data_IF_509781629811
#
_entry.id   IF_509781629811
#
_cell.length_a   1.000
_cell.length_b   1.000
_cell.length_c   1.000
_cell.angle_alpha   90.00
_cell.angle_beta   90.00
_cell.angle_gamma   90.00
#
_symmetry.space_group_name_H-M   'P 1'
#
loop_
_entity.id
_entity.type
_entity.pdbx_description
1 polymer ?
#
# COMPACT_ATOMS: atom_id res chain seq x y z
N UNK A 1 2.38 -22.46 7.90
CA UNK A 1 1.90 -21.03 7.86
C UNK A 1 0.67 -20.65 7.14
N UNK A 2 0.46 -21.04 5.77
CA UNK A 2 -1.15 -21.13 5.39
C UNK A 2 -2.18 -20.96 5.77
N UNK A 3 -2.42 -22.04 7.13
CA UNK A 3 -3.44 -22.86 7.77
C UNK A 3 -3.96 -21.74 9.18
N UNK A 4 -3.70 -20.89 9.79
CA UNK A 4 -4.10 -19.94 11.06
C UNK A 4 -4.63 -18.97 9.82
N UNK A 5 -3.56 -18.55 8.88
CA UNK A 5 -4.41 -17.27 8.04
C UNK A 5 -5.27 -17.14 7.51
N UNK A 6 -5.94 -18.64 6.49
CA UNK A 6 -6.60 -18.96 6.29
C UNK A 6 -8.46 -18.88 6.97
N UNK A 7 -7.97 -20.16 8.12
CA UNK A 7 -8.40 -20.02 9.31
C UNK A 7 -9.17 -18.45 9.84
N UNK A 8 -8.03 -17.16 10.17
CA UNK A 8 -8.56 -16.24 9.91
C UNK A 8 -9.21 -14.77 9.20
N UNK A 9 -9.11 -15.73 8.02
CA UNK A 9 -9.75 -15.42 6.44
C UNK A 9 -11.79 -15.63 6.94
N UNK A 10 -12.16 -16.67 7.59
CA UNK A 10 -13.42 -17.11 7.97
C UNK A 10 -13.90 -16.61 8.65
N UNK A 11 -13.25 -15.56 9.55
CA UNK A 11 -14.18 -15.44 11.11
C UNK A 11 -14.36 -13.33 10.27
N UNK A 12 -15.77 -13.47 10.56
CA UNK A 12 -16.09 -11.87 10.01
C UNK A 12 -15.84 -11.29 11.34
N UNK A 13 -15.68 -9.84 11.00
CA UNK A 13 -15.06 -8.41 11.45
C UNK A 13 -16.05 -8.52 13.12
N UNK A 14 -16.65 -9.17 13.32
CA UNK A 14 -17.91 -9.23 14.68
C UNK A 14 -17.28 -9.90 15.93
N UNK A 15 -15.92 -11.00 14.80
CA UNK A 15 -15.25 -12.11 15.87
C UNK A 15 -13.75 -11.77 16.34
N UNK A 16 -13.34 -10.34 15.61
CA UNK A 16 -11.87 -10.50 15.64
C UNK A 16 -11.55 -9.81 16.99
N UNK A 17 -12.10 -8.75 17.37
CA UNK A 17 -11.89 -8.61 19.06
C UNK A 17 -12.32 -9.99 19.85
N UNK A 18 -13.26 -10.33 19.53
CA UNK A 18 -13.88 -12.00 20.52
C UNK A 18 -13.20 -13.03 19.98
N UNK A 19 -12.35 -13.22 18.82
CA UNK A 19 -11.06 -14.10 18.53
C UNK A 19 -10.23 -14.02 19.33
N UNK A 20 -9.37 -12.53 19.89
CA UNK A 20 -8.14 -12.17 20.76
C UNK A 20 -8.92 -12.82 21.45
N UNK A 21 -9.86 -12.60 22.10
CA UNK A 21 -10.22 -13.04 23.68
C UNK A 21 -10.31 -14.11 23.96
N UNK A 22 -10.57 -14.52 23.24
CA UNK A 22 -10.21 -16.40 22.75
C UNK A 22 -9.13 -17.43 23.60
N UNK A 23 -9.30 -17.48 24.82
CA UNK A 23 -8.14 -18.00 25.47
C UNK A 23 -7.07 -18.99 24.58
N UNK A 24 -7.28 -20.00 23.80
CA UNK A 24 -6.75 -21.05 22.90
C UNK A 24 -6.32 -20.05 21.86
N UNK A 25 -6.95 -19.03 21.30
CA UNK A 25 -6.23 -18.53 20.45
C UNK A 25 -5.00 -17.45 20.97
N UNK A 26 -5.04 -16.75 22.14
CA UNK A 26 -4.20 -15.98 23.17
C UNK A 26 -3.11 -17.25 22.73
N UNK A 27 -3.25 -18.65 23.78
CA UNK A 27 -2.17 -19.17 24.04
C UNK A 27 -1.47 -19.92 22.48
N UNK A 28 -2.09 -19.77 21.53
CA UNK A 28 -1.71 -20.00 20.47
C UNK A 28 -0.59 -19.01 19.72
N UNK A 29 -1.18 -17.73 19.82
CA UNK A 29 -0.67 -16.89 19.48
C UNK A 29 0.68 -16.40 20.49
N UNK A 30 0.88 -16.53 21.74
CA UNK A 30 1.91 -16.86 23.04
C UNK A 30 2.85 -17.51 22.31
N UNK A 31 2.47 -19.10 22.06
CA UNK A 31 3.35 -19.99 21.18
C UNK A 31 4.55 -20.01 20.36
N UNK A 32 3.50 -19.30 19.16
CA UNK A 32 4.28 -18.63 18.14
C UNK A 32 5.12 -17.04 18.47
N UNK A 33 5.12 -16.29 19.39
CA UNK A 33 5.86 -15.40 19.54
C UNK A 33 6.94 -15.93 20.38
N UNK A 34 7.16 -17.02 20.93
CA UNK A 34 7.85 -17.48 21.81
C UNK A 34 8.74 -18.22 21.00
N UNK A 35 8.69 -18.97 19.43
CA UNK A 35 9.14 -19.62 18.50
C UNK A 35 10.23 -18.13 17.81
N UNK A 36 9.58 -16.75 17.67
CA UNK A 36 10.24 -15.96 17.85
C UNK A 36 11.42 -14.99 18.70
N UNK A 37 11.76 -15.49 19.31
CA UNK A 37 11.89 -14.74 20.59
C UNK A 37 11.16 -14.00 21.58
N UNK A 38 9.53 -13.67 21.35
CA UNK A 38 8.97 -12.38 21.72
C UNK A 38 8.21 -12.90 22.28
N UNK A 39 7.81 -11.79 23.25
CA UNK A 39 6.47 -12.06 24.38
C UNK A 39 5.29 -10.89 23.79
N UNK A 40 4.21 -11.46 24.36
CA UNK A 40 2.90 -11.00 24.13
C UNK A 40 2.24 -10.07 24.80
N UNK A 41 1.73 -9.26 25.22
CA UNK A 41 0.66 -9.01 26.06
C UNK A 41 -0.52 -8.06 25.33
N UNK A 42 -1.81 -8.48 25.83
CA UNK A 42 -3.07 -8.18 25.33
C UNK A 42 -3.80 -6.81 26.25
N UNK A 43 -4.14 -6.01 25.23
CA UNK A 43 -4.64 -4.86 26.20
C UNK A 43 -6.01 -5.04 25.29
N UNK A 44 -6.84 -3.78 25.91
CA UNK A 44 -8.54 -4.07 25.35
C UNK A 44 -8.35 -3.26 23.86
N UNK A 45 -7.44 -2.84 23.53
CA UNK A 45 -7.67 -1.68 22.09
C UNK A 45 -6.49 -2.20 21.14
N UNK A 46 -5.30 -2.83 22.31
CA UNK A 46 -4.55 -3.07 21.39
C UNK A 46 -3.61 -4.03 21.98
N UNK A 47 -2.29 -4.85 21.37
CA UNK A 47 -1.61 -5.83 21.72
C UNK A 47 -0.12 -5.55 21.49
N UNK A 48 0.10 -5.39 22.43
CA UNK A 48 2.11 -5.16 22.69
C UNK A 48 2.73 -6.88 22.04
N UNK A 49 3.50 -6.96 21.25
CA UNK A 49 5.02 -7.42 20.69
C UNK A 49 6.22 -6.72 21.48
N UNK A 50 6.97 -7.96 22.19
CA UNK A 50 8.00 -6.94 22.61
C UNK A 50 9.21 -8.19 22.45
N UNK A 51 10.53 -7.46 22.71
CA UNK A 51 11.42 -8.12 22.44
C UNK A 51 13.05 -6.81 23.63
N UNK A 52 12.77 -8.05 24.89
CA UNK A 52 13.62 -6.64 25.18
C UNK A 52 12.99 -5.03 25.59
N UNK A 53 14.31 -3.98 25.87
CA UNK A 53 13.36 -2.59 25.58
C UNK A 53 12.26 -2.30 24.25
N UNK A 54 12.34 -3.12 22.92
CA UNK A 54 11.60 -3.01 22.08
C UNK A 54 10.25 -3.51 22.29
N UNK A 55 9.30 -2.16 21.76
CA UNK A 55 7.81 -2.63 21.78
C UNK A 55 7.12 -2.13 20.59
N UNK A 56 6.24 -3.28 19.73
CA UNK A 56 5.56 -3.07 18.69
C UNK A 56 4.17 -3.00 18.95
N UNK A 57 3.23 -2.54 18.83
CA UNK A 57 1.82 -2.46 19.00
C UNK A 57 1.18 -2.42 18.26
N UNK A 58 -0.45 -2.83 17.97
CA UNK A 58 -0.73 -2.88 16.93
C UNK A 58 -2.54 -3.09 17.83
N UNK A 59 -3.23 -2.51 16.95
CA UNK A 59 -4.86 -2.30 16.80
C UNK A 59 -5.39 -3.86 16.95
N UNK A 60 -6.34 -4.05 18.29
CA UNK A 60 -7.25 -4.84 18.03
C UNK A 60 -7.69 -5.77 17.42
N UNK A 61 -7.97 -4.77 16.17
CA UNK A 61 -9.01 -5.01 14.81
C UNK A 61 -8.48 -5.36 13.80
N UNK A 62 -6.42 -5.25 14.26
CA UNK A 62 -5.87 -5.18 12.91
C UNK A 62 -5.14 -6.84 13.79
N UNK A 63 -5.42 -7.64 14.52
CA UNK A 63 -4.75 -8.99 15.09
C UNK A 63 -4.65 -9.61 14.13
N UNK A 64 -5.54 -10.03 13.02
CA UNK A 64 -4.93 -10.76 11.79
C UNK A 64 -3.52 -10.87 11.54
N UNK A 65 -2.98 -9.83 11.43
CA UNK A 65 -1.44 -9.48 11.19
C UNK A 65 -0.43 -9.66 12.20
N UNK A 66 -0.70 -10.23 13.62
CA UNK A 66 -0.08 -10.44 14.56
C UNK A 66 1.45 -11.64 14.12
N UNK A 67 0.75 -12.86 13.38
CA UNK A 67 1.68 -13.60 13.24
C UNK A 67 2.84 -13.15 11.97
N UNK A 68 2.39 -11.96 10.73
CA UNK A 68 3.07 -11.98 10.26
C UNK A 68 4.21 -10.81 10.71
N UNK A 69 3.84 -9.77 11.58
CA UNK A 69 4.26 -8.99 12.64
C UNK A 69 5.63 -9.18 13.75
N UNK A 70 5.55 -10.21 13.96
CA UNK A 70 6.18 -11.06 14.70
C UNK A 70 7.21 -11.67 13.79
N UNK A 71 6.77 -12.34 12.60
CA UNK A 71 8.01 -12.73 11.94
C UNK A 71 8.90 -11.42 11.42
N UNK A 72 8.53 -10.36 11.16
CA UNK A 72 8.80 -9.45 10.96
C UNK A 72 9.25 -8.70 11.51
N UNK A 73 9.57 -8.64 12.91
CA UNK A 73 9.27 -7.32 14.12
C UNK A 73 10.51 -6.73 14.21
N UNK A 74 11.59 -6.94 13.39
CA UNK A 74 13.01 -6.30 13.17
C UNK A 74 12.71 -5.19 12.04
N UNK A 75 12.07 -5.74 11.37
CA UNK A 75 12.13 -4.82 9.90
C UNK A 75 10.75 -3.38 10.53
N UNK A 76 10.16 -3.39 11.47
CA UNK A 76 9.55 -2.33 11.70
C UNK A 76 10.22 -1.23 12.60
N UNK A 77 11.51 -1.63 13.05
CA UNK A 77 11.76 -0.84 14.44
C UNK A 77 13.71 -0.29 13.08
N UNK A 78 13.85 -1.14 11.84
CA UNK A 78 14.47 -0.35 11.22
C UNK A 78 13.83 0.20 10.26
N UNK A 79 12.80 0.30 9.97
CA UNK A 79 11.50 1.30 9.11
C UNK A 79 11.00 2.65 9.73
N UNK A 80 10.68 2.16 10.74
CA UNK A 80 10.21 3.63 11.88
C UNK A 80 11.55 3.84 13.04
N UNK A 81 11.44 5.07 12.81
CA UNK A 81 12.38 5.61 14.20
C UNK A 81 11.34 5.54 15.61
N UNK A 82 11.90 4.81 16.50
CA UNK A 82 10.92 4.33 17.61
C UNK A 82 10.81 5.55 18.46
N UNK A 83 9.81 5.90 19.44
CA UNK A 83 9.70 6.77 20.58
C UNK A 83 10.25 6.01 21.41
N UNK A 84 10.60 6.91 22.24
CA UNK A 84 11.57 6.65 23.21
C UNK A 84 10.86 7.08 24.68
N UNK A 85 10.15 5.78 25.24
CA UNK A 85 9.60 6.07 26.54
C UNK A 85 10.09 5.46 27.77
N UNK A 86 11.17 6.15 28.35
CA UNK A 86 11.73 5.58 29.80
C UNK A 86 13.01 5.19 29.20
N UNK A 87 12.92 3.80 29.38
CA UNK A 87 13.56 2.27 28.91
C UNK A 87 13.35 1.45 27.46
N UNK A 88 12.22 2.22 26.96
CA UNK A 88 11.40 1.44 26.08
C UNK A 88 11.63 1.89 24.61
N UNK A 89 12.05 1.50 23.79
CA UNK A 89 11.56 2.09 22.16
C UNK A 89 10.62 1.27 21.43
N UNK A 90 9.29 2.34 21.60
CA UNK A 90 7.39 1.71 21.15
C UNK A 90 7.98 2.50 19.66
N UNK A 91 7.19 1.35 18.96
CA UNK A 91 6.80 1.78 17.46
C UNK A 91 5.23 1.23 17.60
N UNK A 92 4.30 2.83 17.88
CA UNK A 92 3.25 2.22 17.90
C UNK A 92 1.93 2.71 16.31
N UNK A 93 1.54 1.36 16.15
CA UNK A 93 0.88 0.74 15.16
C UNK A 93 -0.87 0.51 15.40
N UNK A 94 -0.80 1.21 16.52
CA UNK A 94 -2.45 1.15 17.50
C UNK A 94 -3.40 1.73 16.77
N UNK A 95 -3.09 3.01 16.04
CA UNK A 95 -4.10 3.76 15.30
C UNK A 95 -3.39 4.97 14.25
N UNK A 96 -4.34 6.06 14.41
CA UNK A 96 -3.95 7.16 13.53
C UNK A 96 -2.40 7.80 14.07
N UNK A 97 -1.86 7.63 13.87
CA UNK A 97 -0.90 8.55 14.31
C UNK A 97 0.70 9.31 13.63
N UNK A 98 1.27 10.06 14.00
CA UNK A 98 2.75 10.86 13.00
C UNK A 98 4.15 9.43 13.20
N UNK A 99 4.62 9.16 12.59
CA UNK A 99 5.70 8.12 12.57
C UNK A 99 6.75 8.72 11.34
N UNK A 100 8.50 8.88 12.89
CA UNK A 100 9.63 9.35 11.93
C UNK A 100 9.63 8.16 11.03
N UNK A 101 10.11 7.95 9.87
CA UNK A 101 10.42 6.83 9.00
C UNK A 101 11.77 7.45 8.64
N UNK A 102 12.76 5.89 8.91
CA UNK A 102 13.85 6.15 8.00
C UNK A 102 14.28 6.47 6.73
N UNK A 103 14.70 7.29 6.51
CA UNK A 103 15.95 7.64 4.98
C UNK A 103 14.32 8.79 4.72
N UNK A 104 13.49 9.58 5.24
CA UNK A 104 12.32 10.32 5.23
C UNK A 104 12.34 11.54 6.24
N UNK A 105 13.24 12.63 6.08
CA UNK A 105 13.62 13.79 7.04
C UNK A 105 12.53 14.65 7.47
N UNK A 106 12.16 15.32 5.88
CA UNK A 106 11.31 16.22 6.17
C UNK A 106 10.46 16.72 7.00
N UNK A 107 9.33 15.60 7.34
CA UNK A 107 8.42 15.77 8.40
C UNK A 107 7.86 14.47 8.92
N UNK A 108 7.05 14.35 10.39
CA UNK A 108 6.69 12.88 11.17
C UNK A 108 5.45 12.60 9.64
N UNK A 109 5.39 11.79 9.02
CA UNK A 109 4.62 11.13 8.37
C UNK A 109 2.96 10.10 8.97
N UNK A 110 1.64 10.92 8.98
CA UNK A 110 0.42 10.64 9.47
C UNK A 110 0.30 9.36 8.71
N UNK A 111 0.57 7.94 9.64
CA UNK A 111 -0.74 6.94 8.85
C UNK A 111 -1.98 6.35 9.68
N UNK A 112 -3.00 6.07 8.66
CA UNK A 112 -3.83 5.08 9.84
C UNK A 112 -3.66 3.71 10.91
N UNK A 113 -2.67 3.60 10.49
CA UNK A 113 -1.63 1.87 11.20
C UNK A 113 -0.45 1.80 11.03
N UNK A 114 -0.67 0.38 9.79
CA UNK A 114 0.57 0.70 9.74
C UNK A 114 1.32 1.23 8.99
N UNK A 115 2.79 1.85 9.05
CA UNK A 115 3.79 2.55 8.33
C UNK A 115 4.13 1.98 7.35
N UNK A 116 4.43 2.76 6.26
CA UNK A 116 4.67 1.94 4.99
C UNK A 116 6.26 2.40 5.14
N UNK A 117 7.09 1.75 5.28
CA UNK A 117 9.08 1.78 4.75
C UNK A 117 9.02 3.16 3.97
N UNK A 118 9.89 4.11 4.07
CA UNK A 118 10.22 4.98 2.95
C UNK A 118 11.28 4.11 2.01
N UNK A 119 11.92 3.06 2.19
CA UNK A 119 12.16 1.81 1.16
C UNK A 119 12.01 1.82 0.19
N UNK A 120 10.36 1.28 0.22
CA UNK A 120 9.22 0.66 -0.57
C UNK A 120 9.38 1.91 -1.76
N UNK A 121 9.37 3.31 -1.17
CA UNK A 121 9.25 4.46 -2.32
C UNK A 121 10.26 4.51 -2.75
N UNK A 122 11.90 4.40 -2.56
CA UNK A 122 12.87 4.12 -2.89
C UNK A 122 13.06 3.31 -3.84
N UNK A 123 12.76 2.15 -4.12
CA UNK A 123 12.53 0.98 -5.21
C UNK A 123 11.82 1.52 -5.85
N UNK A 124 10.35 2.14 -5.92
CA UNK A 124 10.02 2.77 -7.19
C UNK A 124 10.68 3.78 -7.89
N UNK A 125 11.42 4.57 -6.91
CA UNK A 125 11.95 5.63 -7.67
C UNK A 125 12.92 4.99 -8.60
N UNK A 126 14.05 3.99 -8.51
CA UNK A 126 15.44 3.66 -9.30
C UNK A 126 14.63 2.83 -10.51
N UNK A 127 13.34 2.82 -10.98
CA UNK A 127 12.64 2.63 -12.53
C UNK A 127 12.07 3.47 -12.59
N UNK A 128 11.47 4.38 -11.82
CA UNK A 128 10.58 5.80 -12.08
C UNK A 128 11.25 6.87 -13.53
N UNK A 129 12.41 7.01 -12.82
CA UNK A 129 13.32 7.70 -14.04
C UNK A 129 12.50 9.17 -14.31
N UNK A 130 12.01 10.02 -13.19
CA UNK A 130 11.02 10.97 -13.34
C UNK A 130 11.67 12.34 -13.66
N UNK A 131 11.59 12.73 -14.45
CA UNK A 131 12.03 14.58 -14.95
C UNK A 131 10.88 15.24 -14.54
N UNK A 132 11.54 16.69 -14.05
CA UNK A 132 10.43 17.88 -14.53
C UNK A 132 9.58 17.80 -15.36
N UNK A 133 8.06 18.10 -15.38
CA UNK A 133 7.09 18.42 -15.94
C UNK A 133 6.46 17.17 -16.09
N UNK A 134 7.05 15.73 -15.58
CA UNK A 134 6.40 14.30 -15.73
C UNK A 134 4.67 14.45 -15.45
N UNK A 135 3.94 13.49 -15.80
CA UNK A 135 2.57 13.62 -15.31
C UNK A 135 2.94 11.95 -14.91
N UNK A 136 2.47 12.06 -13.75
CA UNK A 136 2.62 10.19 -12.63
C UNK A 136 0.93 9.89 -12.16
N UNK A 137 0.61 8.91 -12.70
CA UNK A 137 -0.49 8.00 -11.54
C UNK A 137 0.31 7.56 -10.76
N UNK A 138 -0.26 7.68 -8.92
CA UNK A 138 0.02 6.66 -7.98
C UNK A 138 -0.95 5.99 -7.65
N UNK A 139 -1.51 4.77 -8.18
CA UNK A 139 -2.45 4.40 -7.90
C UNK A 139 -2.20 3.40 -6.71
N UNK A 140 -3.33 3.34 -5.54
CA UNK A 140 -2.88 2.86 -4.84
C UNK A 140 -2.04 3.61 -3.55
N UNK A 141 -2.34 4.62 -3.42
CA UNK A 141 -1.24 5.68 -2.29
C UNK A 141 -1.08 6.00 -1.44
N UNK A 142 -2.44 5.46 -0.24
CA UNK A 142 -2.00 4.99 1.13
C UNK A 142 -1.92 6.02 1.78
N UNK A 143 -0.86 6.68 2.61
CA UNK A 143 -0.68 8.25 2.83
C UNK A 143 0.26 8.74 2.04
N UNK A 144 0.14 8.74 0.49
CA UNK A 144 0.79 9.34 -0.26
C UNK A 144 2.38 9.71 0.53
N UNK A 145 2.71 8.71 0.99
CA UNK A 145 4.64 9.10 0.71
C UNK A 145 4.87 8.90 -0.37
N UNK A 146 4.82 8.00 -1.29
CA UNK A 146 5.41 7.63 -2.45
C UNK A 146 4.77 9.01 -3.54
N UNK A 147 3.25 9.18 -3.49
CA UNK A 147 3.22 10.84 -4.25
C UNK A 147 3.88 11.78 -3.92
N UNK A 148 4.46 11.82 -2.46
CA UNK A 148 4.54 13.14 -2.35
C UNK A 148 6.17 13.35 -2.42
N UNK A 149 6.87 12.10 -2.64
CA UNK A 149 8.71 11.60 -3.63
C UNK A 149 8.04 12.19 -4.84
N UNK A 150 7.13 11.30 -5.50
CA UNK A 150 7.31 11.75 -7.06
C UNK A 150 6.96 13.26 -7.29
N UNK A 151 6.26 14.09 -6.90
CA UNK A 151 5.43 15.20 -6.88
C UNK A 151 6.46 15.94 -6.96
N UNK A 152 7.71 15.66 -5.61
CA UNK A 152 9.21 16.56 -5.52
C UNK A 152 10.43 16.52 -7.13
N UNK A 153 9.94 14.87 -6.97
CA UNK A 153 11.21 14.94 -8.14
C UNK A 153 10.40 15.58 -10.04
N UNK A 154 8.97 15.05 -9.87
CA UNK A 154 8.42 16.05 -11.35
C UNK A 154 8.27 17.46 -11.50
N UNK A 155 8.73 18.28 -9.60
CA UNK A 155 8.60 19.81 -9.79
C UNK A 155 6.95 20.52 -10.02
N UNK A 156 7.36 21.65 -10.20
CA UNK A 156 6.05 22.25 -10.43
C UNK A 156 5.11 22.38 -11.93
N UNK A 157 6.42 22.19 -12.62
CA UNK A 157 5.58 22.10 -13.83
C UNK A 157 4.79 20.75 -14.27
N UNK A 158 5.40 19.84 -13.40
CA UNK A 158 4.52 18.15 -13.51
C UNK A 158 3.64 18.13 -12.68
N UNK A 159 2.77 17.14 -12.51
CA UNK A 159 1.62 16.57 -11.91
C UNK A 159 1.45 14.76 -11.12
N UNK A 160 1.43 15.03 -10.20
CA UNK A 160 0.66 13.74 -9.51
C UNK A 160 -0.71 13.74 -9.30
N UNK A 161 -1.31 12.38 -9.38
CA UNK A 161 -2.78 11.87 -9.29
C UNK A 161 -2.51 10.91 -8.88
N UNK A 162 -2.86 10.93 -7.33
CA UNK A 162 -2.65 10.06 -5.80
C UNK A 162 -4.38 9.22 -6.07
N UNK A 163 -4.04 8.58 -6.04
CA UNK A 163 -5.46 7.63 -6.09
C UNK A 163 -5.71 6.80 -4.60
N UNK A 164 -6.44 6.85 -4.05
CA UNK A 164 -6.82 6.14 -2.65
C UNK A 164 -8.29 5.60 -2.56
N UNK A 165 -8.75 4.68 -1.92
CA UNK A 165 -10.21 4.56 -1.61
C UNK A 165 -10.95 4.75 -0.48
N UNK A 166 -9.87 4.66 0.46
CA UNK A 166 -9.96 4.03 1.96
C UNK A 166 -10.44 5.37 2.51
N UNK A 167 -11.42 5.32 3.46
CA UNK A 167 -11.40 6.92 4.21
C UNK A 167 -10.32 7.21 4.53
N UNK A 168 -9.64 6.41 5.78
CA UNK A 168 -9.05 6.61 6.86
C UNK A 168 -7.35 6.80 6.21
N UNK A 169 -6.84 6.29 5.01
CA UNK A 169 -5.87 6.60 4.00
C UNK A 169 -6.12 7.79 3.27
N UNK A 170 -7.13 8.18 3.24
CA UNK A 170 -6.98 9.38 3.07
C UNK A 170 -7.19 10.86 3.91
N UNK A 171 -7.73 10.47 4.44
CA UNK A 171 -7.58 11.39 6.04
C UNK A 171 -6.09 11.83 6.40
N UNK A 172 -5.59 10.85 6.30
CA UNK A 172 -3.83 10.46 6.51
C UNK A 172 -2.73 11.51 5.17
N UNK A 173 -3.56 10.90 4.21
CA UNK A 173 -2.81 11.30 2.66
C UNK A 173 -3.26 12.68 3.01
N UNK A 174 -4.37 13.51 2.88
CA UNK A 174 -4.62 14.74 2.93
C UNK A 174 -3.83 15.98 3.86
N UNK A 175 -3.62 14.92 5.70
CA UNK A 175 -2.85 15.76 6.33
C UNK A 175 -0.96 15.44 6.08
N UNK A 176 -0.72 14.57 5.17
CA UNK A 176 0.80 14.24 4.74
C UNK A 176 0.76 15.21 3.32
N UNK A 177 -0.12 15.45 2.72
CA UNK A 177 0.05 16.40 1.54
C UNK A 177 0.22 17.85 1.73
N UNK A 178 -0.56 18.14 3.39
CA UNK A 178 -0.92 19.42 3.69
C UNK A 178 0.77 19.54 4.10
N UNK A 179 1.37 18.64 5.03
CA UNK A 179 2.76 18.93 5.94
C UNK A 179 3.67 18.90 4.20
N UNK A 180 3.36 18.45 3.39
CA UNK A 180 4.29 18.46 2.24
C UNK A 180 4.43 20.03 1.33
N UNK A 181 2.88 20.40 1.27
CA UNK A 181 3.05 21.85 1.11
C UNK A 181 3.26 23.04 1.75
N UNK A 182 3.25 22.36 3.38
CA UNK A 182 4.67 23.32 3.91
C UNK A 182 5.75 23.65 4.25
N UNK A 183 6.13 22.33 4.30
CA UNK A 183 7.49 21.91 4.56
C UNK A 183 8.53 21.98 3.64
N UNK A 184 7.50 21.75 2.41
CA UNK A 184 8.47 20.72 0.81
C UNK A 184 7.99 21.84 -0.26
N UNK A 185 7.24 22.72 0.04
CA UNK A 185 6.34 23.92 -1.31
C UNK A 185 5.63 22.99 -2.32
N UNK A 186 5.01 21.67 -1.92
CA UNK A 186 4.65 20.96 -3.05
C UNK A 186 3.15 20.89 -2.86
N UNK A 187 2.40 21.33 -3.92
CA UNK A 187 1.23 21.79 -4.27
C UNK A 187 1.04 20.89 -5.91
N UNK A 188 1.88 20.22 -6.17
CA UNK A 188 1.22 19.77 -7.90
C UNK A 188 0.79 18.43 -7.71
N UNK A 189 0.31 18.34 -6.28
CA UNK A 189 -0.47 16.60 -6.42
C UNK A 189 -1.96 16.93 -5.66
N UNK A 190 -2.91 15.78 -6.96
CA UNK A 190 -4.09 15.80 -6.59
C UNK A 190 -4.42 14.77 -6.04
N UNK A 191 -5.24 14.33 -4.70
CA UNK A 191 -5.59 13.51 -4.24
C UNK A 191 -7.15 12.76 -5.30
N UNK A 192 -7.39 11.81 -5.35
CA UNK A 192 -8.77 11.28 -6.13
C UNK A 192 -9.03 10.19 -5.16
N UNK A 193 -10.14 10.38 -4.73
CA UNK A 193 -10.62 9.59 -3.62
C UNK A 193 -11.57 8.61 -4.26
N UNK A 194 -10.97 7.51 -5.46
CA UNK A 194 -11.51 6.52 -5.79
C UNK A 194 -10.85 5.18 -6.12
N UNK A 195 -11.23 4.11 -6.18
CA UNK A 195 -10.68 2.82 -6.57
C UNK A 195 -10.57 3.26 -8.25
N UNK A 196 -9.11 2.54 -8.94
CA UNK A 196 -8.92 2.22 -10.23
C UNK A 196 -9.31 1.34 -10.12
N UNK A 197 -10.01 0.95 -11.30
CA UNK A 197 -11.08 -0.25 -11.44
C UNK A 197 -11.42 -0.64 -12.87
N UNK A 198 -11.80 -1.58 -13.27
CA UNK A 198 -12.52 -1.77 -15.09
C UNK A 198 -14.10 -0.76 -15.36
N UNK A 199 -14.27 -0.17 -14.61
CA UNK A 199 -15.58 0.25 -14.82
C UNK A 199 -16.03 1.84 -13.34
N UNK A 200 -16.49 2.49 -14.07
CA UNK A 200 -16.91 3.95 -13.31
C UNK A 200 -18.22 3.58 -12.26
N UNK A 201 -18.97 2.41 -12.26
CA UNK A 201 -20.49 2.11 -11.33
C UNK A 201 -19.93 2.35 -9.50
N UNK A 202 -19.01 2.33 -9.18
CA UNK A 202 -18.39 2.22 -7.90
C UNK A 202 -18.28 0.89 -7.52
N UNK A 203 -17.94 0.29 -6.41
CA UNK A 203 -17.23 -0.96 -5.83
C UNK A 203 -17.66 -0.90 -4.94
N UNK A 204 -17.98 -2.22 -3.95
CA UNK A 204 -17.57 -2.74 -2.97
C UNK A 204 -16.53 -2.91 -2.34
N UNK A 205 -15.79 -1.82 -1.30
CA UNK A 205 -14.59 -2.43 -0.72
C UNK A 205 -14.39 -2.63 0.92
N UNK A 206 -13.75 -3.16 1.32
CA UNK A 206 -12.78 -3.65 2.34
C UNK A 206 -12.19 -2.43 2.67
N UNK A 207 -12.39 -1.89 3.77
CA UNK A 207 -11.67 -0.48 3.78
C UNK A 207 -11.01 -0.91 5.32
N UNK A 208 -9.85 -1.54 5.08
CA UNK A 208 -9.38 -1.91 6.76
C UNK A 208 -8.54 -0.79 8.02
N UNK A 209 -8.13 0.69 6.63
CA UNK A 209 -7.92 1.49 7.43
C UNK A 209 -6.22 0.76 7.47
N UNK A 210 -5.48 0.39 6.62
CA UNK A 210 -4.28 -0.25 6.41
C UNK A 210 -3.69 -0.10 4.53
N UNK A 211 -2.44 -0.60 4.39
CA UNK A 211 -2.20 -0.73 3.16
C UNK A 211 -2.84 -2.10 2.40
N UNK A 212 -3.52 -3.37 3.24
CA UNK A 212 -4.33 -4.19 2.33
C UNK A 212 -5.63 -3.62 2.17
N UNK A 213 -6.49 -2.47 2.36
CA UNK A 213 -7.56 -2.12 1.69
C UNK A 213 -7.45 -2.79 0.18
N UNK A 214 -9.16 -3.28 0.13
CA UNK A 214 -9.40 -3.38 -1.50
C UNK A 214 -10.61 -3.91 -1.85
N UNK A 215 -11.21 -3.83 -2.89
CA UNK A 215 -12.04 -4.70 -3.16
C UNK A 215 -12.59 -5.76 -2.78
N UNK A 216 -13.84 -5.83 -2.44
CA UNK A 216 -14.60 -7.19 -1.85
C UNK A 216 -14.45 -8.19 -2.82
N UNK A 217 -14.47 -8.04 -3.94
CA UNK A 217 -14.47 -9.07 -4.94
C UNK A 217 -13.25 -9.81 -4.83
N UNK A 218 -12.03 -9.14 -4.28
CA UNK A 218 -10.82 -9.76 -4.38
C UNK A 218 -10.52 -10.29 -3.44
N UNK A 219 -10.66 -9.46 -2.09
CA UNK A 219 -10.30 -10.08 -0.59
C UNK A 219 -11.14 -10.32 0.32
N UNK A 220 -12.98 -10.72 -0.22
CA UNK A 220 -14.20 -10.77 0.62
C UNK A 220 -14.32 -9.84 1.80
N UNK A 221 -15.25 -9.83 2.55
CA UNK A 221 -16.53 -8.73 3.09
C UNK A 221 -15.45 -8.89 4.82
N UNK A 222 -14.54 -9.80 4.98
CA UNK A 222 -14.32 -10.25 6.12
C UNK A 222 -12.79 -9.66 6.96
N UNK A 223 -12.38 -8.70 5.73
CA UNK A 223 -11.29 -8.07 6.30
C UNK A 223 -11.31 -6.60 6.61
N UNK A 224 -12.53 -5.90 6.47
CA UNK A 224 -12.67 -4.19 6.87
C UNK A 224 -14.48 -4.25 6.83
N UNK A 225 -14.58 -2.97 7.32
CA UNK A 225 -15.89 -2.43 6.95
C UNK A 225 -16.27 -2.46 5.99
N UNK A 226 -17.17 -2.74 5.01
CA UNK A 226 -17.41 -3.09 3.75
C UNK A 226 -18.30 -1.32 3.39
N UNK A 227 -17.53 -0.52 2.38
CA UNK A 227 -18.39 0.46 2.02
C UNK A 227 -18.49 0.43 0.63
N UNK A 228 -19.40 1.74 0.16
CA UNK A 228 -19.38 2.06 -1.50
C UNK A 228 -18.01 2.93 -1.81
N UNK A 229 -17.40 2.48 -2.63
CA UNK A 229 -16.73 4.04 -2.90
C UNK A 229 -16.78 4.34 -4.34
N UNK A 230 -16.59 5.59 -4.87
CA UNK A 230 -16.17 5.36 -6.19
C UNK A 230 -14.94 4.80 -6.65
N UNK A 231 -15.51 4.42 -8.57
CA UNK A 231 -14.45 3.91 -9.21
C UNK A 231 -14.56 4.80 -10.25
N UNK A 232 -12.96 4.33 -11.19
CA UNK A 232 -12.63 4.79 -12.42
C UNK A 232 -11.81 4.00 -13.02
N UNK A 233 -12.22 4.10 -14.39
CA UNK A 233 -10.78 3.43 -15.05
C UNK A 233 -9.77 4.76 -15.34
N UNK A 234 -8.18 3.84 -15.47
CA UNK A 234 -7.20 4.75 -16.41
C UNK A 234 -7.93 5.51 -17.32
N UNK A 235 -8.11 5.13 -17.85
CA UNK A 235 -9.17 5.86 -19.50
C UNK A 235 -9.84 7.19 -18.69
N UNK A 236 -10.85 6.86 -18.45
CA UNK A 236 -11.71 7.86 -18.32
C UNK A 236 -11.46 8.96 -17.18
N UNK A 237 -10.75 8.48 -16.26
CA UNK A 237 -9.47 9.89 -15.62
C UNK A 237 -8.93 10.38 -16.49
N UNK A 238 -7.75 10.06 -17.35
CA UNK A 238 -7.25 10.58 -18.48
C UNK A 238 -7.78 11.21 -18.93
N UNK A 239 -9.05 10.97 -19.78
CA UNK A 239 -10.60 11.85 -20.22
C UNK A 239 -10.27 12.77 -19.75
N UNK A 240 -11.67 12.65 -18.73
CA UNK A 240 -11.80 13.62 -17.57
C UNK A 240 -10.69 14.93 -17.41
N UNK A 241 -9.60 14.43 -17.55
CA UNK A 241 -8.36 15.26 -17.11
C UNK A 241 -7.82 15.86 -18.58
N UNK A 242 -8.03 15.56 -19.88
CA UNK A 242 -7.53 15.92 -20.65
C UNK A 242 -6.32 15.64 -20.64
N UNK A 243 -5.56 14.85 -20.14
CA UNK A 243 -4.20 14.28 -20.02
C UNK A 243 -3.75 13.87 -21.58
N UNK A 244 -3.14 14.74 -22.18
CA UNK A 244 -2.45 14.58 -23.49
C UNK A 244 -1.25 13.47 -23.18
N UNK A 245 -0.30 13.21 -22.09
CA UNK A 245 0.73 12.67 -22.14
C UNK A 245 0.36 11.71 -20.51
N UNK A 246 1.18 10.74 -20.64
CA UNK A 246 1.19 10.06 -18.97
C UNK A 246 2.30 9.04 -18.85
N UNK A 247 3.47 9.67 -17.90
CA UNK A 247 5.14 9.33 -18.21
C UNK A 247 5.08 8.43 -17.62
N UNK A 248 4.29 8.16 -16.51
CA UNK A 248 4.42 7.30 -15.33
C UNK A 248 3.35 6.34 -14.47
N UNK A 249 3.21 5.14 -14.46
CA UNK A 249 2.21 4.57 -13.37
C UNK A 249 2.70 3.58 -12.24
N UNK A 250 2.12 4.00 -11.07
CA UNK A 250 2.55 2.69 -10.36
C UNK A 250 0.97 2.42 -10.03
N UNK A 251 1.47 1.01 -9.57
CA UNK A 251 0.25 0.62 -10.09
C UNK A 251 0.00 -0.58 -8.25
N UNK A 252 -0.39 -0.54 -7.29
CA UNK A 252 -0.03 -1.02 -6.04
C UNK A 252 -1.74 -1.49 -5.51
N UNK A 253 -2.62 -2.20 -5.91
CA UNK A 253 -3.60 -2.19 -5.18
C UNK A 253 -4.20 -3.66 -4.59
N UNK A 254 -3.74 -3.58 -4.19
CA UNK A 254 -4.05 -5.28 -3.19
C UNK A 254 -4.35 -6.17 -4.07
N UNK A 255 -4.54 -6.96 -5.08
CA UNK A 255 -5.04 -7.70 -6.49
C UNK A 255 -5.85 -7.34 -7.25
N UNK A 256 -6.33 -6.54 -7.34
CA UNK A 256 -7.02 -5.57 -8.20
C UNK A 256 -6.38 -5.23 -9.57
N UNK A 257 -4.80 -5.84 -9.74
CA UNK A 257 -3.90 -5.29 -10.21
C UNK A 257 -4.26 -5.50 -12.08
N UNK A 258 -4.84 -7.23 -12.24
CA UNK A 258 -5.34 -7.59 -13.56
C UNK A 258 -6.22 -7.00 -14.48
N UNK A 259 -7.40 -7.05 -13.29
CA UNK A 259 -8.30 -5.86 -13.68
C UNK A 259 -8.56 -4.87 -14.10
N UNK A 260 -7.73 -4.27 -13.39
CA UNK A 260 -7.02 -2.62 -13.44
C UNK A 260 -6.67 -2.65 -14.99
N UNK A 261 -5.11 -3.47 -15.44
CA UNK A 261 -4.76 -3.51 -16.49
C UNK A 261 -5.28 -4.09 -17.61
N UNK A 262 -6.45 -5.38 -17.69
CA UNK A 262 -7.24 -5.37 -18.75
C UNK A 262 -7.90 -4.40 -19.67
N UNK A 263 -8.38 -3.45 -18.61
CA UNK A 263 -9.32 -2.33 -18.81
C UNK A 263 -8.50 -1.20 -19.20
N UNK A 264 -7.18 -1.25 -19.31
CA UNK A 264 -6.15 -0.06 -19.74
C UNK A 264 -5.46 0.00 -20.81
N UNK A 265 -5.89 -1.28 -22.05
CA UNK A 265 -5.04 -1.85 -23.23
C UNK A 265 -4.93 -0.51 -24.07
N UNK A 266 -6.42 0.12 -24.49
CA UNK A 266 -6.51 1.35 -24.91
C UNK A 266 -5.50 2.40 -24.87
N UNK A 267 -5.13 2.71 -23.35
CA UNK A 267 -5.02 4.20 -23.04
C UNK A 267 -3.38 3.68 -22.56
N UNK A 268 -3.22 2.70 -22.13
CA UNK A 268 -1.70 1.99 -21.85
C UNK A 268 -1.00 2.19 -23.89
N UNK A 269 -1.82 1.72 -24.70
CA UNK A 269 -1.05 1.38 -25.72
C UNK A 269 -0.86 2.76 -26.30
N UNK A 270 -1.70 3.72 -26.13
CA UNK A 270 -1.87 5.32 -26.63
C UNK A 270 -0.54 6.15 -26.07
N UNK A 271 -0.65 6.06 -24.57
CA UNK A 271 0.11 7.25 -24.06
C UNK A 271 1.59 6.42 -23.61
N UNK A 272 1.84 4.84 -23.89
CA UNK A 272 2.97 4.44 -23.52
C UNK A 272 3.93 4.99 -21.84
N UNK A 273 3.15 5.09 -21.31
CA UNK A 273 3.90 5.21 -19.68
C UNK A 273 4.89 4.09 -19.50
N UNK A 274 5.71 4.74 -18.65
CA UNK A 274 6.51 3.75 -17.92
C UNK A 274 5.96 2.95 -17.16
N UNK A 275 5.29 1.72 -16.57
CA UNK A 275 4.78 1.52 -15.22
C UNK A 275 5.79 0.41 -14.22
N UNK A 276 5.11 0.45 -12.89
CA UNK A 276 5.45 0.15 -11.43
C UNK A 276 4.21 -0.83 -11.23
N UNK A 277 4.22 -2.13 -11.13
CA UNK A 277 3.26 -2.58 -10.55
C UNK A 277 3.22 -3.61 -9.64
N UNK A 278 3.19 -3.99 -8.33
CA UNK A 278 3.20 -5.11 -6.98
C UNK A 278 2.40 -5.58 -7.50
N UNK A 279 2.49 -7.21 -7.60
CA UNK A 279 1.66 -8.15 -7.46
C UNK A 279 0.90 -8.55 -6.54
N UNK A 280 0.14 -9.06 -6.28
CA UNK A 280 -0.49 -9.78 -5.28
C UNK A 280 -1.09 -10.98 -4.94
N UNK A 281 -1.24 -11.69 -4.33
CA UNK A 281 -2.16 -13.05 -4.05
C UNK A 281 -3.24 -12.73 -4.00
N UNK A 282 -4.55 -13.22 -5.24
CA UNK A 282 -5.79 -13.54 -5.39
C UNK A 282 -5.71 -15.09 -5.43
N UNK A 283 -6.95 -15.26 -4.67
CA UNK A 283 -7.04 -17.05 -4.83
C UNK A 283 -5.71 -18.26 -4.63
N UNK A 284 -5.01 -17.37 -3.88
CA UNK A 284 -3.78 -18.40 -3.56
C UNK A 284 -2.54 -18.60 -4.61
N UNK A 285 -3.14 -17.78 -6.03
CA UNK A 285 -2.09 -17.69 -6.72
C UNK A 285 -1.62 -15.93 -6.81
N UNK A 286 -0.08 -15.80 -7.01
CA UNK A 286 0.13 -14.82 -7.68
C UNK A 286 -0.05 -14.32 -8.58
N UNK A 287 -0.90 -12.85 -8.78
CA UNK A 287 -1.28 -12.34 -9.78
C UNK A 287 0.50 -11.75 -10.97
N UNK A 288 1.66 -11.94 -10.65
CA UNK A 288 2.76 -11.80 -11.57
C UNK A 288 2.41 -12.14 -12.79
N UNK A 289 2.23 -13.50 -13.18
CA UNK A 289 2.76 -13.78 -14.52
C UNK A 289 1.35 -13.81 -15.44
N UNK A 290 0.25 -13.12 -14.77
CA UNK A 290 -0.48 -12.24 -15.53
C UNK A 290 -0.69 -11.54 -16.19
N UNK A 291 0.04 -10.83 -14.87
CA UNK A 291 0.30 -9.11 -15.19
C UNK A 291 1.49 -9.14 -16.07
N UNK A 292 2.27 -9.69 -16.38
CA UNK A 292 3.41 -9.47 -17.01
C UNK A 292 3.00 -9.98 -18.40
N UNK A 293 1.98 -11.21 -18.63
CA UNK A 293 1.47 -11.38 -19.98
C UNK A 293 0.67 -10.60 -20.24
N UNK A 294 -0.09 -10.14 -20.01
CA UNK A 294 -1.19 -8.50 -20.29
C UNK A 294 -0.17 -7.64 -20.81
N UNK A 295 0.69 -7.10 -19.99
CA UNK A 295 1.82 -6.04 -20.45
C UNK A 295 2.80 -5.89 -21.94
N UNK A 296 2.83 -7.54 -21.21
CA UNK A 296 3.78 -8.15 -23.21
C UNK A 296 2.82 -7.94 -24.29
N UNK A 297 1.63 -8.20 -24.14
CA UNK A 297 1.00 -7.74 -25.61
C UNK A 297 0.57 -6.92 -25.79
N UNK A 298 0.52 -6.09 -24.55
CA UNK A 298 0.46 -4.52 -24.77
C UNK A 298 1.67 -3.79 -25.43
N UNK A 299 2.68 -4.37 -25.85
CA UNK A 299 3.97 -3.69 -26.48
C UNK A 299 4.48 -3.30 -25.30
N UNK A 300 5.05 -3.79 -24.13
CA UNK A 300 5.81 -3.25 -22.76
C UNK A 300 7.15 -4.49 -22.76
N UNK A 301 8.60 -3.94 -22.54
CA UNK A 301 9.44 -4.86 -22.59
C UNK A 301 9.25 -4.84 -21.10
N UNK A 302 9.22 -6.21 -20.46
CA UNK A 302 9.03 -6.28 -18.85
C UNK A 302 10.12 -7.12 -18.12
N UNK A 303 10.70 -6.58 -16.88
CA UNK A 303 11.24 -7.29 -16.42
C UNK A 303 10.96 -6.68 -14.99
N UNK A 304 12.17 -7.75 -14.35
CA UNK A 304 11.17 -8.34 -12.27
C UNK A 304 12.61 -7.34 -11.69
N UNK A 305 12.05 -6.63 -10.59
CA UNK A 305 12.60 -6.25 -9.81
C UNK A 305 12.62 -6.60 -8.40
N UNK A 306 13.93 -7.07 -7.53
CA UNK A 306 13.49 -7.55 -6.19
C UNK A 306 13.17 -6.17 -5.68
N UNK A 307 12.26 -6.92 -4.54
CA UNK A 307 12.23 -6.03 -2.97
C UNK A 307 12.73 -5.84 -2.41
N UNK A 308 12.79 -5.22 -1.46
CA UNK A 308 13.71 -5.35 -0.06
C UNK A 308 12.27 -5.78 1.08
N UNK A 309 12.72 -6.82 1.81
CA UNK A 309 11.49 -6.85 3.11
C UNK A 309 10.52 -8.11 2.21
N UNK A 310 10.39 -8.32 0.74
CA UNK A 310 9.46 -9.10 0.09
C UNK A 310 10.18 -10.33 -0.69
N UNK A 311 9.42 -11.12 -0.88
CA UNK A 311 9.80 -12.56 -1.89
C UNK A 311 8.94 -12.25 -2.81
N UNK A 312 8.72 -11.02 -3.32
CA UNK A 312 7.21 -10.96 -4.44
C UNK A 312 8.33 -10.35 -4.88
N UNK A 313 8.67 -10.02 -6.45
CA UNK A 313 9.36 -9.06 -7.36
C UNK A 313 7.76 -8.08 -7.53
N UNK A 314 8.65 -7.06 -8.24
CA UNK A 314 8.16 -5.80 -8.72
C UNK A 314 7.83 -6.28 -10.10
N UNK A 315 7.28 -5.47 -11.09
CA UNK A 315 6.85 -5.55 -12.36
C UNK A 315 7.11 -4.30 -12.81
N UNK A 316 8.44 -4.02 -13.68
CA UNK A 316 9.22 -3.30 -13.72
C UNK A 316 8.89 -3.16 -15.63
N UNK A 317 7.42 -2.26 -16.25
CA UNK A 317 7.26 -1.94 -17.60
C UNK A 317 7.78 -0.97 -18.11
N UNK A 318 8.50 -1.13 -19.66
CA UNK A 318 8.91 -0.04 -20.43
C UNK A 318 8.76 -0.18 -22.06
N UNK A 319 7.61 0.79 -22.50
CA UNK A 319 6.77 0.28 -23.90
C UNK A 319 8.34 -0.07 -24.73
N UNK A 320 8.14 -0.92 -25.55
CA UNK A 320 9.01 -1.07 -26.42
C UNK A 320 8.87 -0.16 -27.40
N UNK A 321 10.21 0.75 -27.94
CA UNK A 321 10.29 1.75 -28.92
C UNK A 321 9.79 0.81 -30.48
N UNK A 322 8.50 1.12 -30.68
CA UNK A 322 8.29 0.91 -32.26
C UNK A 322 9.32 1.13 -33.27
N UNK A 323 9.81 -0.20 -33.80
CA UNK A 323 10.99 -0.15 -34.99
C UNK A 323 10.17 0.41 -36.07
N UNK A 324 10.83 2.03 -36.13
CA UNK A 324 10.40 3.16 -37.09
C UNK A 324 10.98 2.15 -38.15
N UNK A 325 10.22 1.61 -39.08
CA UNK A 325 10.39 1.02 -40.58
C UNK A 325 9.99 2.31 -41.50
#
# INVERSE_FOLDING_TARGET
>A
MNNIYLALKRLGRSLLPAYIRDAKTRHRLTRLAKTYGLALSFHQDFTEITRGTKVLRIAVTHAVYLPHMMESFDYYFDSVIPLQAADRFIVDLSGPRYHRLVGFDPFPVMFPSHSEPYITTAQYLQFANLTKGNVVLDIGAYAAVTSITFAQLVGKTGAVFAFEADHNNIVCARENMRLAAQWLDVHNITLVESAVWSHCDGLEFSAEGTMGSSAVSIVGPERGPVMKVPSTTIADFCASRRLEKLDFVKIDIEGAEIEVLKASREILSRLKPRLIVEPHYVEGALSLDRCREILVTYGYQVHLLTQFGSTTPLIAATPTQGGGS
#
